data_IF_151448014446
#
_entry.id   IF_151448014446
#
_cell.length_a   1.000
_cell.length_b   1.000
_cell.length_c   1.000
_cell.angle_alpha   90.00
_cell.angle_beta   90.00
_cell.angle_gamma   90.00
#
_symmetry.space_group_name_H-M   'P 1'
#
loop_
_entity.id
_entity.type
_entity.pdbx_description
1 polymer ?
#
# COMPACT_ATOMS: atom_id res chain seq x y z
N UNK A 1 18.44 -20.37 50.29
CA UNK A 1 17.19 -20.35 49.75
C UNK A 1 17.34 -18.89 48.48
N UNK A 2 18.43 -18.78 47.80
CA UNK A 2 18.41 -17.63 46.50
C UNK A 2 18.75 -17.88 44.82
N UNK A 3 19.64 -18.83 45.26
CA UNK A 3 19.92 -19.39 43.93
C UNK A 3 18.93 -19.46 42.60
N UNK A 4 17.90 -20.28 42.83
CA UNK A 4 16.98 -20.40 42.25
C UNK A 4 16.29 -18.94 41.45
N UNK A 5 16.02 -17.90 41.80
CA UNK A 5 15.60 -17.00 41.53
C UNK A 5 16.49 -16.37 40.54
N UNK A 6 17.62 -16.24 40.86
CA UNK A 6 18.38 -15.84 40.32
C UNK A 6 18.22 -16.25 38.28
N UNK A 7 18.83 -17.68 38.74
CA UNK A 7 18.80 -18.27 36.95
C UNK A 7 17.09 -18.04 36.32
N UNK A 8 16.27 -18.12 37.27
CA UNK A 8 14.85 -17.57 36.45
C UNK A 8 14.73 -16.90 36.25
N UNK A 9 15.41 -15.59 37.04
CA UNK A 9 15.41 -14.21 36.38
C UNK A 9 15.71 -13.98 34.55
N UNK A 10 17.14 -14.88 34.81
CA UNK A 10 18.09 -15.14 33.53
C UNK A 10 17.45 -15.59 32.50
N UNK A 11 16.82 -16.88 32.61
CA UNK A 11 15.89 -17.66 31.91
C UNK A 11 14.69 -16.73 31.20
N UNK A 12 14.06 -15.51 31.80
CA UNK A 12 13.29 -14.97 31.67
C UNK A 12 13.55 -13.67 31.22
N UNK A 13 14.86 -13.15 31.22
CA UNK A 13 15.20 -12.14 30.87
C UNK A 13 15.66 -12.28 29.14
N UNK A 14 16.51 -13.87 29.30
CA UNK A 14 16.67 -14.59 27.39
C UNK A 14 15.36 -14.78 26.70
N UNK A 15 14.22 -14.78 27.30
CA UNK A 15 13.14 -15.02 26.72
C UNK A 15 12.50 -13.82 26.19
N UNK A 16 12.59 -12.37 27.24
CA UNK A 16 11.92 -10.98 26.57
C UNK A 16 12.79 -10.59 25.70
N UNK A 17 14.45 -10.88 25.51
CA UNK A 17 14.74 -10.16 24.61
C UNK A 17 14.51 -10.71 23.03
N UNK A 18 14.50 -12.38 23.14
CA UNK A 18 14.23 -13.01 22.41
C UNK A 18 12.70 -12.08 21.48
N UNK A 19 11.87 -12.13 22.78
CA UNK A 19 10.44 -11.79 21.85
C UNK A 19 10.73 -10.23 21.38
N UNK A 20 10.99 -9.35 22.15
CA UNK A 20 11.68 -7.88 21.69
C UNK A 20 12.57 -7.94 20.10
N UNK A 21 13.13 -8.91 20.56
CA UNK A 21 14.07 -8.92 19.07
C UNK A 21 12.85 -9.25 17.65
N UNK A 22 12.25 -10.45 18.33
CA UNK A 22 10.88 -11.10 16.90
C UNK A 22 10.34 -9.77 16.77
N UNK A 23 9.75 -8.70 17.88
CA UNK A 23 8.82 -7.87 17.51
C UNK A 23 9.52 -6.75 16.68
N UNK A 24 10.51 -6.55 17.17
CA UNK A 24 10.89 -5.53 16.05
C UNK A 24 11.30 -5.53 14.74
N UNK A 25 11.79 -6.91 14.31
CA UNK A 25 12.01 -7.56 13.39
C UNK A 25 10.83 -7.45 12.38
N UNK A 26 9.30 -7.71 13.31
CA UNK A 26 8.29 -8.10 12.26
C UNK A 26 7.89 -6.61 12.25
N UNK A 27 8.48 -5.62 13.27
CA UNK A 27 7.71 -4.24 12.72
C UNK A 27 8.71 -3.52 11.88
N UNK A 28 9.68 -3.80 11.39
CA UNK A 28 10.48 -3.47 10.69
C UNK A 28 10.36 -4.00 9.30
N UNK A 29 9.79 -5.39 9.21
CA UNK A 29 8.96 -5.89 8.42
C UNK A 29 7.38 -5.37 7.74
N UNK A 30 6.49 -5.27 8.73
CA UNK A 30 5.35 -4.30 8.51
C UNK A 30 5.46 -3.41 7.69
N UNK A 31 7.00 -2.69 8.37
CA UNK A 31 6.59 -0.70 7.78
C UNK A 31 7.01 -0.75 6.35
N UNK A 32 8.00 -2.07 6.09
CA UNK A 32 9.01 -1.84 4.50
C UNK A 32 7.25 -2.61 3.56
N UNK A 33 7.02 -3.83 3.84
CA UNK A 33 5.30 -3.98 3.40
C UNK A 33 4.52 -2.78 3.24
N UNK A 34 4.29 -1.96 4.12
CA UNK A 34 3.31 -0.40 3.96
C UNK A 34 3.77 0.45 3.04
N UNK A 35 5.34 0.54 3.13
CA UNK A 35 6.28 1.16 1.84
C UNK A 35 5.76 0.86 0.34
N UNK A 36 6.29 -0.67 0.49
CA UNK A 36 5.85 -1.33 -0.75
C UNK A 36 4.78 -1.06 -1.41
N UNK A 37 3.71 -1.63 -0.63
CA UNK A 37 2.39 -1.07 -0.64
C UNK A 37 1.62 0.13 -1.21
N UNK A 38 2.47 1.21 -0.60
CA UNK A 38 2.12 2.16 -0.92
C UNK A 38 2.74 2.73 -2.34
N UNK A 39 4.15 2.45 -2.60
CA UNK A 39 4.92 2.49 -3.95
C UNK A 39 4.23 2.08 -5.42
N UNK A 40 3.75 0.71 -4.57
CA UNK A 40 2.44 0.34 -5.74
C UNK A 40 1.30 0.82 -6.44
N UNK A 41 0.41 1.65 -5.33
CA UNK A 41 -0.52 1.96 -5.22
C UNK A 41 0.07 3.60 -6.23
N UNK A 42 0.43 4.46 -5.63
CA UNK A 42 1.60 5.50 -6.30
C UNK A 42 2.01 5.17 -7.79
N UNK A 43 2.41 4.08 -8.46
CA UNK A 43 2.97 3.47 -9.37
C UNK A 43 1.48 3.48 -10.78
N UNK A 44 0.65 2.50 -10.07
CA UNK A 44 -0.58 2.47 -10.53
C UNK A 44 -1.29 3.54 -11.41
N UNK A 45 -1.50 4.22 -10.20
CA UNK A 45 -1.91 5.75 -10.59
C UNK A 45 -1.30 6.97 -11.52
N UNK A 46 0.13 6.43 -11.14
CA UNK A 46 0.88 7.46 -12.14
C UNK A 46 1.02 6.66 -13.98
N UNK A 47 0.76 5.17 -13.87
CA UNK A 47 0.59 4.31 -15.16
C UNK A 47 -0.90 4.53 -15.48
N UNK A 48 -2.06 4.86 -14.90
CA UNK A 48 -3.24 5.32 -15.51
C UNK A 48 -3.10 6.92 -15.82
N UNK A 49 -2.80 7.75 -15.38
CA UNK A 49 -2.64 9.09 -15.60
C UNK A 49 -1.88 9.11 -16.73
N UNK A 50 -0.83 8.37 -17.10
CA UNK A 50 -0.15 8.50 -18.24
C UNK A 50 -0.85 7.77 -19.60
N UNK A 51 -1.53 6.71 -19.22
CA UNK A 51 -2.38 5.94 -20.49
C UNK A 51 -3.85 6.97 -20.54
N UNK A 52 -4.34 7.90 -19.89
CA UNK A 52 -5.41 8.77 -19.81
C UNK A 52 -4.81 9.89 -21.12
N UNK A 53 -2.98 10.26 -20.55
CA UNK A 53 -2.73 11.66 -21.52
C UNK A 53 -2.35 11.37 -22.75
N UNK A 54 -1.90 9.84 -22.94
CA UNK A 54 -1.81 9.09 -24.18
C UNK A 54 -2.76 8.83 -25.02
N UNK A 55 -3.87 8.71 -24.50
CA UNK A 55 -4.75 7.99 -25.31
C UNK A 55 -5.92 9.61 -25.48
N UNK A 56 -5.63 10.89 -24.50
CA UNK A 56 -5.86 12.01 -24.98
C UNK A 56 -5.12 12.56 -26.03
N UNK A 57 -3.74 12.17 -26.23
CA UNK A 57 -2.73 12.56 -27.39
C UNK A 57 -3.20 11.92 -28.59
N UNK A 58 -3.73 10.90 -28.80
CA UNK A 58 -4.11 9.95 -29.61
C UNK A 58 -5.34 10.47 -30.46
N UNK A 59 -6.28 10.78 -29.59
CA UNK A 59 -7.64 11.33 -29.65
C UNK A 59 -7.32 12.48 -30.83
N UNK A 60 -6.33 12.96 -30.53
CA UNK A 60 -6.18 14.84 -31.20
C UNK A 60 -5.41 14.50 -32.72
N UNK A 61 -5.10 12.97 -33.26
CA UNK A 61 -4.57 12.82 -34.63
C UNK A 61 -5.59 12.60 -35.56
N UNK A 62 -5.56 13.76 -36.62
CA UNK A 62 -6.68 13.91 -37.16
C UNK A 62 -7.41 12.59 -38.41
N UNK A 63 -6.02 11.54 -38.46
CA UNK A 63 -6.45 10.43 -39.09
C UNK A 63 -6.19 9.07 -38.23
N UNK A 64 -6.37 9.31 -36.86
CA UNK A 64 -6.75 8.34 -35.44
C UNK A 64 -8.39 8.20 -35.53
N UNK A 65 -8.25 6.97 -36.13
CA UNK A 65 -9.91 6.52 -35.95
C UNK A 65 -9.85 5.79 -34.27
N UNK A 66 -9.59 6.45 -33.64
CA UNK A 66 -10.06 6.07 -32.43
C UNK A 66 -11.59 5.26 -32.18
N UNK A 67 -11.72 4.28 -32.01
CA UNK A 67 -12.69 3.41 -32.41
C UNK A 67 -13.41 3.35 -30.49
N UNK A 68 -14.83 3.21 -30.70
CA UNK A 68 -15.30 3.06 -29.32
C UNK A 68 -14.64 2.48 -28.44
N UNK A 69 -13.95 1.17 -28.36
CA UNK A 69 -12.90 0.18 -27.45
C UNK A 69 -12.16 1.23 -26.78
N UNK A 70 -11.23 2.61 -27.25
CA UNK A 70 -10.39 3.40 -26.28
C UNK A 70 -10.99 4.32 -25.71
N UNK A 71 -12.66 4.80 -25.65
CA UNK A 71 -13.25 5.56 -24.99
C UNK A 71 -13.74 4.63 -23.48
N UNK A 72 -14.01 3.46 -23.79
CA UNK A 72 -14.82 2.32 -23.07
C UNK A 72 -13.60 2.45 -22.15
N UNK A 73 -12.17 2.21 -22.53
CA UNK A 73 -11.07 1.45 -21.61
C UNK A 73 -10.52 2.70 -20.92
N UNK A 74 -10.92 4.21 -21.21
CA UNK A 74 -10.97 5.52 -20.14
C UNK A 74 -11.63 5.37 -19.48
N UNK A 75 -12.93 5.46 -19.32
CA UNK A 75 -14.01 5.09 -18.36
C UNK A 75 -13.71 4.25 -17.73
N UNK A 76 -13.37 2.97 -17.82
CA UNK A 76 -13.14 2.05 -17.03
C UNK A 76 -12.03 2.13 -15.94
N UNK A 77 -11.31 2.63 -16.27
CA UNK A 77 -9.95 3.21 -16.04
C UNK A 77 -9.89 4.25 -15.11
N UNK A 78 -10.81 5.33 -15.22
CA UNK A 78 -11.30 6.32 -14.55
C UNK A 78 -12.11 5.65 -13.52
N UNK A 79 -13.01 4.18 -13.71
CA UNK A 79 -13.77 4.67 -12.78
C UNK A 79 -13.36 3.71 -11.61
N UNK A 80 -12.00 2.81 -12.07
CA UNK A 80 -11.12 2.08 -11.17
C UNK A 80 -9.93 3.12 -9.89
N UNK A 81 -9.72 3.90 -10.63
CA UNK A 81 -9.11 5.37 -10.06
C UNK A 81 -9.92 5.77 -9.01
N UNK A 82 -11.45 5.98 -9.53
CA UNK A 82 -12.12 6.85 -8.52
C UNK A 82 -12.42 5.86 -7.31
N UNK A 83 -12.68 4.89 -7.43
CA UNK A 83 -13.23 3.14 -6.31
C UNK A 83 -12.28 3.15 -5.57
N UNK A 84 -10.71 3.35 -6.35
CA UNK A 84 -9.69 2.94 -5.59
C UNK A 84 -9.03 4.61 -4.77
N UNK A 85 -9.64 5.36 -5.07
CA UNK A 85 -9.37 6.58 -4.51
C UNK A 85 -10.39 6.84 -2.95
N UNK A 86 -11.57 6.24 -3.36
CA UNK A 86 -12.46 6.48 -2.30
C UNK A 86 -12.20 5.23 -0.92
N UNK A 87 -11.85 4.33 -1.70
CA UNK A 87 -11.39 3.48 -0.60
C UNK A 87 -10.63 3.64 0.44
N UNK A 88 -9.03 4.17 -0.51
CA UNK A 88 -8.13 5.06 0.48
C UNK A 88 -8.73 5.94 1.61
N UNK A 89 -9.27 6.85 1.11
CA UNK A 89 -9.81 7.42 1.34
C UNK A 89 -10.72 7.31 3.19
N UNK A 90 -11.57 6.20 3.03
CA UNK A 90 -12.07 5.55 3.78
C UNK A 90 -11.48 5.10 5.05
N UNK A 91 -10.27 4.48 4.25
CA UNK A 91 -9.37 3.68 5.36
C UNK A 91 -8.48 4.88 5.92
N UNK A 92 -8.10 5.84 5.91
CA UNK A 92 -7.83 7.48 5.80
C UNK A 92 -8.43 7.46 7.21
N UNK A 93 -9.93 7.81 6.39
CA UNK A 93 -10.57 8.22 7.74
C UNK A 93 -11.08 7.51 9.19
N UNK A 94 -10.97 6.00 9.01
CA UNK A 94 -11.20 5.48 9.50
C UNK A 94 -9.98 5.07 11.05
N UNK A 95 -8.93 4.86 10.01
CA UNK A 95 -7.92 5.16 10.59
C UNK A 95 -7.42 6.69 11.79
N UNK A 96 -8.10 7.56 11.24
CA UNK A 96 -7.82 8.55 12.42
C UNK A 96 -9.10 8.52 13.44
N UNK A 97 -10.43 7.54 13.01
CA UNK A 97 -11.46 7.44 14.25
C UNK A 97 -10.88 6.32 15.15
N UNK A 98 -10.40 5.42 14.80
CA UNK A 98 -9.96 4.23 15.55
C UNK A 98 -8.68 4.57 16.44
N UNK A 99 -7.92 5.88 16.48
CA UNK A 99 -7.18 6.50 17.50
C UNK A 99 -8.05 7.09 18.71
#
# INVERSE_FOLDING_TARGET
MGVPSAIMGLIVWRLKSRIEGKEKDQEERNSGQQELILLLIQSTRASIALGEATAKAVQRIPDAHCNGDMRSAIEYATGVKHKQKEFLDKLGVKALLDE
#
